data_IF_842331192692
#
_entry.id   IF_842331192692
#
_cell.length_a   1.000
_cell.length_b   1.000
_cell.length_c   1.000
_cell.angle_alpha   90.00
_cell.angle_beta   90.00
_cell.angle_gamma   90.00
#
_symmetry.space_group_name_H-M   'P 1'
#
loop_
_entity.id
_entity.type
_entity.pdbx_description
1 polymer ?
#
# COMPACT_ATOMS: atom_id res chain seq x y z
N UNK A 1 11.43 1.47 18.09
CA UNK A 1 11.37 0.50 17.20
C UNK A 1 10.32 0.76 16.17
N UNK A 2 10.58 1.17 15.51
CA UNK A 2 9.60 1.18 14.41
C UNK A 2 8.26 -0.16 14.06
N UNK A 3 7.42 -0.15 14.02
CA UNK A 3 6.15 -1.42 13.50
C UNK A 3 5.62 -0.82 12.48
N UNK A 4 5.81 -1.79 11.48
CA UNK A 4 4.82 -1.54 10.32
C UNK A 4 3.57 -2.46 10.37
N UNK A 5 2.56 -2.35 9.56
CA UNK A 5 1.26 -2.94 9.29
C UNK A 5 1.93 -3.54 7.85
N UNK A 6 2.40 -4.59 7.09
CA UNK A 6 2.24 -4.92 5.81
C UNK A 6 1.48 -5.54 5.01
N UNK A 7 0.95 -4.80 4.44
CA UNK A 7 -0.32 -5.12 3.61
C UNK A 7 0.41 -5.41 2.14
N UNK A 8 -0.33 -7.19 1.97
CA UNK A 8 -0.08 -7.33 0.49
C UNK A 8 -1.08 -8.11 0.16
N UNK A 9 -1.89 -8.42 -1.05
CA UNK A 9 -2.87 -8.90 -1.81
C UNK A 9 -2.86 -10.44 -1.94
N UNK A 10 -1.42 -11.17 -1.54
CA UNK A 10 -1.61 -12.56 -1.53
C UNK A 10 -1.09 -12.87 -0.64
N UNK A 11 -0.94 -14.28 -0.35
CA UNK A 11 -0.16 -14.86 0.94
C UNK A 11 1.18 -14.42 1.50
N UNK A 12 1.42 -13.20 2.10
CA UNK A 12 2.39 -13.04 2.42
C UNK A 12 3.49 -13.68 3.33
N UNK A 13 2.44 -14.17 4.47
CA UNK A 13 3.42 -14.95 6.05
C UNK A 13 3.71 -15.80 4.70
N UNK A 14 3.22 -17.11 4.18
CA UNK A 14 3.55 -17.95 3.80
C UNK A 14 4.89 -17.95 2.89
N UNK A 15 4.89 -17.14 1.86
CA UNK A 15 5.88 -16.68 1.03
C UNK A 15 6.93 -16.35 1.75
N UNK A 16 7.35 -15.54 3.10
CA UNK A 16 7.76 -15.46 3.98
C UNK A 16 8.48 -16.01 4.39
N UNK A 17 7.94 -17.24 4.96
CA UNK A 17 8.54 -18.72 5.37
C UNK A 17 9.28 -19.58 4.95
N UNK A 18 8.72 -19.66 3.28
CA UNK A 18 9.11 -20.15 2.50
C UNK A 18 10.47 -19.49 1.23
N UNK A 19 10.38 -18.24 1.58
CA UNK A 19 12.02 -17.61 1.20
C UNK A 19 12.59 -17.51 2.49
N UNK A 20 12.59 -17.83 3.41
CA UNK A 20 13.87 -18.15 5.17
C UNK A 20 14.31 -19.51 4.96
N UNK A 21 13.63 -20.40 3.90
CA UNK A 21 14.03 -22.13 3.54
C UNK A 21 15.06 -22.05 1.90
N UNK A 22 14.71 -20.51 1.46
CA UNK A 22 15.27 -20.86 0.22
C UNK A 22 14.03 -21.28 -0.69
N UNK A 23 13.38 -21.22 -0.45
CA UNK A 23 12.03 -21.90 -1.43
C UNK A 23 11.53 -20.67 -2.42
N UNK A 24 11.51 -19.56 -1.81
CA UNK A 24 10.66 -18.32 -2.47
C UNK A 24 11.77 -17.02 -2.73
N UNK A 25 11.69 -16.16 -4.11
CA UNK A 25 12.50 -15.29 -4.16
C UNK A 25 12.20 -14.15 -3.62
N UNK A 26 13.03 -13.43 -2.92
CA UNK A 26 12.90 -12.91 -1.81
C UNK A 26 12.34 -10.77 -2.45
N UNK A 27 13.25 -11.11 -3.86
CA UNK A 27 12.74 -9.83 -4.68
C UNK A 27 11.03 -9.80 -4.25
N UNK A 28 10.23 -10.49 -4.17
CA UNK A 28 8.77 -10.39 -4.95
C UNK A 28 8.12 -10.11 -3.29
N UNK A 29 8.98 -10.14 -2.51
CA UNK A 29 8.37 -9.84 -0.54
C UNK A 29 8.59 -8.03 -1.00
N UNK A 30 9.05 -7.48 -1.32
CA UNK A 30 8.68 -6.17 -1.56
C UNK A 30 9.91 -5.25 -0.37
N UNK A 31 10.82 -5.63 -0.07
CA UNK A 31 11.45 -5.58 0.61
C UNK A 31 11.44 -6.05 2.31
N UNK A 32 10.46 -6.79 1.96
CA UNK A 32 9.91 -6.95 3.75
C UNK A 32 11.04 -7.83 4.58
N UNK A 33 11.90 -9.06 3.89
CA UNK A 33 12.80 -9.37 4.33
C UNK A 33 14.14 -8.75 4.67
N UNK A 34 13.95 -7.60 4.43
CA UNK A 34 15.44 -6.51 5.05
C UNK A 34 14.84 -5.58 6.10
N UNK A 35 13.84 -5.42 6.40
CA UNK A 35 13.54 -4.69 7.23
C UNK A 35 14.16 -4.36 8.88
N UNK A 36 14.17 -5.59 9.17
CA UNK A 36 14.77 -6.44 10.48
C UNK A 36 16.21 -5.49 10.75
N UNK A 37 16.90 -5.80 9.37
CA UNK A 37 18.25 -5.14 9.28
C UNK A 37 18.10 -3.46 9.70
N UNK A 38 16.99 -2.88 9.39
CA UNK A 38 17.17 -1.67 9.62
C UNK A 38 16.43 -1.03 11.09
N UNK A 39 16.10 -2.31 11.85
CA UNK A 39 15.42 -2.49 13.28
C UNK A 39 13.79 -1.85 12.98
N UNK A 40 12.90 -2.35 11.82
CA UNK A 40 11.98 -2.09 11.67
C UNK A 40 11.38 -3.57 12.07
N UNK A 41 9.78 -4.13 12.46
CA UNK A 41 9.26 -4.95 12.61
C UNK A 41 8.22 -4.97 11.60
N UNK A 42 7.79 -5.81 11.70
CA UNK A 42 6.75 -6.29 10.75
C UNK A 42 5.21 -6.76 11.42
N UNK A 43 4.66 -6.43 11.34
CA UNK A 43 3.01 -7.16 11.16
C UNK A 43 2.33 -7.73 10.33
N UNK A 44 2.32 -8.62 9.81
CA UNK A 44 2.13 -9.11 8.56
C UNK A 44 0.35 -9.46 7.91
N UNK A 45 -0.02 -8.85 7.25
CA UNK A 45 -1.63 -8.86 7.04
C UNK A 45 -2.17 -10.19 6.88
N UNK A 46 -2.49 -10.92 7.22
CA UNK A 46 -3.69 -12.08 7.24
C UNK A 46 -4.81 -12.23 6.10
N UNK A 47 -3.77 -12.56 4.93
CA UNK A 47 -4.15 -12.08 3.29
C UNK A 47 -5.35 -13.68 3.34
N UNK A 48 -6.56 -13.38 2.75
CA UNK A 48 -7.57 -14.27 2.29
C UNK A 48 -8.22 -14.16 1.01
N UNK A 49 -8.07 -14.92 0.19
CA UNK A 49 -9.26 -14.80 -0.91
C UNK A 49 -10.64 -14.25 -1.57
N UNK A 50 -10.66 -13.60 -2.06
CA UNK A 50 -12.22 -12.96 -2.69
C UNK A 50 -12.38 -13.04 -3.86
N UNK A 51 -13.52 -13.63 -4.30
CA UNK A 51 -13.79 -13.57 -5.36
C UNK A 51 -14.54 -11.85 -6.00
N UNK A 52 -14.38 -11.06 -4.81
CA UNK A 52 -15.03 -9.58 -5.06
C UNK A 52 -14.66 -8.19 -4.71
N UNK A 53 -14.20 -7.40 -5.23
CA UNK A 53 -13.50 -6.48 -4.59
C UNK A 53 -14.15 -5.66 -3.39
N UNK A 54 -15.23 -5.65 -3.56
CA UNK A 54 -16.00 -5.40 -2.07
C UNK A 54 -16.21 -6.28 -1.00
N UNK A 55 -15.63 -7.65 -1.23
CA UNK A 55 -15.67 -8.45 -0.24
C UNK A 55 -14.01 -8.25 0.55
N UNK A 56 -12.86 -8.02 -0.19
CA UNK A 56 -11.69 -7.85 0.17
C UNK A 56 -11.70 -6.31 1.02
N UNK A 57 -12.30 -5.54 0.02
CA UNK A 57 -11.99 -4.15 1.04
C UNK A 57 -12.46 -4.30 2.45
N UNK A 58 -13.76 -4.66 2.88
CA UNK A 58 -14.55 -4.70 3.80
C UNK A 58 -13.13 -5.71 4.86
N UNK A 59 -13.03 -6.36 4.21
CA UNK A 59 -11.38 -7.60 5.68
C UNK A 59 -10.93 -6.63 5.44
N UNK A 60 -10.05 -6.24 4.33
CA UNK A 60 -8.67 -5.84 4.60
C UNK A 60 -8.97 -4.76 5.39
N UNK A 61 -10.04 -3.54 5.61
CA UNK A 61 -10.26 -2.69 6.35
C UNK A 61 -10.68 -3.09 7.93
N UNK A 62 -11.10 -3.90 7.99
CA UNK A 62 -11.19 -4.71 9.42
C UNK A 62 -10.17 -5.12 10.31
N UNK A 63 -9.03 -5.62 9.65
CA UNK A 63 -7.80 -6.23 10.11
C UNK A 63 -7.05 -5.08 10.29
N UNK A 64 -6.78 -3.99 9.37
CA UNK A 64 -6.15 -3.09 9.66
C UNK A 64 -6.72 -2.34 10.69
N UNK A 65 -7.99 -1.32 10.73
CA UNK A 65 -8.05 -0.72 11.93
C UNK A 65 -8.66 -1.67 13.26
N UNK A 66 -8.77 -3.01 13.49
CA UNK A 66 -9.07 -3.65 14.52
C UNK A 66 -7.96 -4.80 14.63
N UNK A 67 -6.89 -4.35 14.07
CA UNK A 67 -5.12 -5.22 14.64
C UNK A 67 -4.99 -4.96 16.11
N UNK A 68 -4.93 -6.34 16.30
CA UNK A 68 -4.62 -6.50 18.34
C UNK A 68 -3.00 -6.23 18.10
N UNK A 69 -2.06 -6.04 17.29
CA UNK A 69 -0.76 -5.62 17.18
C UNK A 69 -0.62 -4.38 16.99
N UNK A 70 0.38 -3.50 17.75
CA UNK A 70 0.52 -1.71 18.09
C UNK A 70 1.38 -1.92 16.38
N UNK A 71 0.97 -0.93 15.79
CA UNK A 71 1.86 -0.79 14.50
C UNK A 71 1.53 0.77 14.57
N UNK A 72 2.64 1.47 13.66
CA UNK A 72 2.91 3.07 13.06
C UNK A 72 2.76 3.66 12.06
N UNK A 73 3.09 2.36 11.16
CA UNK A 73 2.94 3.04 9.66
C UNK A 73 2.26 1.57 8.72
N UNK A 74 1.12 2.15 7.94
CA UNK A 74 0.23 1.03 6.93
C UNK A 74 1.48 1.17 5.84
N UNK A 75 2.24 0.24 5.34
CA UNK A 75 2.83 0.05 4.40
C UNK A 75 2.31 -1.16 3.45
N UNK A 76 1.77 -0.60 2.69
CA UNK A 76 1.15 -1.80 1.07
C UNK A 76 1.78 -1.61 0.12
N UNK A 77 1.69 -2.71 -0.56
CA UNK A 77 2.28 -2.80 -1.79
C UNK A 77 1.70 -3.01 -3.05
N UNK A 78 0.23 -2.44 -2.32
CA UNK A 78 -0.84 -1.95 -3.36
C UNK A 78 -1.97 -1.48 -2.66
N UNK A 79 -2.50 -0.92 -3.28
CA UNK A 79 -3.91 -0.04 -2.63
C UNK A 79 -5.16 -1.07 -3.20
N UNK A 80 -4.83 -1.70 -3.37
CA UNK A 80 -6.43 -2.60 -3.84
C UNK A 80 -6.38 -3.13 -2.78
N UNK A 81 -7.93 -3.37 -2.13
CA UNK A 81 -8.64 -3.26 -0.76
C UNK A 81 -8.51 -2.74 0.23
N UNK A 82 -7.19 -1.99 0.18
CA UNK A 82 -7.75 -1.00 1.35
C UNK A 82 -7.93 0.95 0.72
N UNK A 83 -8.51 0.84 -0.35
CA UNK A 83 -9.00 2.05 -0.43
C UNK A 83 -10.28 3.08 0.52
N UNK A 84 -10.84 1.93 1.40
CA UNK A 84 -11.77 2.35 2.36
C UNK A 84 -10.71 2.92 3.56
N UNK A 85 -9.66 2.57 3.67
CA UNK A 85 -8.44 2.84 4.84
C UNK A 85 -7.84 4.52 4.11
N UNK A 86 -8.07 4.43 3.35
CA UNK A 86 -7.05 5.75 2.60
C UNK A 86 -7.95 6.84 2.95
N UNK A 87 -8.97 6.69 2.53
CA UNK A 87 -10.47 7.64 2.06
C UNK A 87 -10.77 8.50 4.03
N UNK A 88 -10.69 7.04 4.53
CA UNK A 88 -10.89 7.18 6.27
C UNK A 88 -9.70 8.35 6.42
N UNK A 89 -8.64 7.94 6.03
CA UNK A 89 -7.64 9.10 6.36
C UNK A 89 -7.40 10.34 6.03
N UNK A 90 -7.89 10.63 4.37
CA UNK A 90 -8.07 12.01 4.03
C UNK A 90 -9.39 12.60 4.96
N UNK A 91 -10.22 12.01 5.65
CA UNK A 91 -11.14 12.06 6.50
C UNK A 91 -10.39 12.55 7.29
N UNK A 92 -9.02 12.31 8.56
CA UNK A 92 -8.64 12.15 9.43
C UNK A 92 -9.30 11.19 10.42
N UNK A 93 -10.08 10.34 10.26
CA UNK A 93 -10.19 9.15 11.17
C UNK A 93 -9.46 8.45 11.29
N UNK A 94 -8.82 8.03 10.32
CA UNK A 94 -7.68 7.31 10.49
C UNK A 94 -6.46 7.72 10.54
N UNK A 95 -5.14 7.49 11.87
CA UNK A 95 -3.94 8.54 11.90
C UNK A 95 -2.74 8.41 11.26
N UNK A 96 -2.65 6.91 11.48
CA UNK A 96 -1.61 6.13 10.99
C UNK A 96 -1.36 6.84 9.55
N UNK A 97 0.56 7.09 9.10
CA UNK A 97 0.82 7.15 8.27
C UNK A 97 0.52 6.07 7.45
N UNK A 98 0.39 6.69 5.79
CA UNK A 98 0.08 5.28 4.58
C UNK A 98 1.24 5.26 3.84
N UNK A 99 2.01 4.65 3.56
CA UNK A 99 2.99 4.28 2.66
C UNK A 99 2.63 3.15 1.49
N UNK A 100 2.65 3.99 0.15
CA UNK A 100 2.41 2.56 -0.74
C UNK A 100 3.44 2.80 -1.96
N UNK A 101 3.69 1.20 -2.58
CA UNK A 101 4.31 0.85 -3.69
C UNK A 101 2.87 1.00 -4.90
N UNK A 102 3.48 1.58 -6.20
CA UNK A 102 2.37 1.59 -7.17
C UNK A 102 3.56 1.14 -7.89
N UNK A 103 3.02 0.02 -8.79
CA UNK A 103 3.35 -0.20 -10.10
C UNK A 103 2.80 -0.76 -11.02
N UNK A 104 1.69 -0.32 -11.14
CA UNK A 104 0.50 -0.45 -12.55
C UNK A 104 0.16 0.70 -12.86
N UNK A 105 -0.33 0.66 -14.32
CA UNK A 105 -0.31 1.62 -15.47
C UNK A 105 -2.00 2.49 -14.62
N UNK A 106 -1.60 3.90 -14.98
CA UNK A 106 -2.25 4.71 -14.41
C UNK A 106 -3.65 5.17 -15.55
N UNK A 107 -4.91 4.85 -15.22
CA UNK A 107 -5.57 4.81 -16.30
C UNK A 107 -5.39 6.64 -17.17
N UNK A 108 -5.42 6.97 -17.91
CA UNK A 108 -5.09 8.36 -18.55
C UNK A 108 -6.62 9.15 -18.95
N UNK A 109 -7.54 8.38 -18.98
CA UNK A 109 -8.70 8.68 -19.65
C UNK A 109 -9.58 9.28 -18.05
N UNK A 110 -9.48 10.02 -17.03
CA UNK A 110 -10.43 10.09 -16.08
C UNK A 110 -11.76 11.03 -16.66
N UNK A 111 -12.72 10.25 -15.89
CA UNK A 111 -14.03 11.44 -16.00
C UNK A 111 -13.83 12.42 -14.60
N UNK A 112 -14.46 13.71 -15.30
CA UNK A 112 -14.46 14.80 -13.85
C UNK A 112 -14.51 14.35 -12.84
N UNK A 113 -15.48 13.30 -12.43
CA UNK A 113 -15.99 13.61 -10.77
C UNK A 113 -14.62 12.29 -10.79
N UNK A 114 -14.07 11.49 -11.64
CA UNK A 114 -12.88 10.68 -10.55
C UNK A 114 -11.95 11.43 -10.36
N UNK A 115 -11.30 12.77 -11.07
CA UNK A 115 -10.53 13.72 -10.62
C UNK A 115 -10.63 14.33 -8.77
N UNK A 116 -11.71 14.25 -8.47
CA UNK A 116 -12.08 14.67 -7.38
C UNK A 116 -11.72 13.88 -5.96
N UNK A 117 -12.30 12.19 -6.60
CA UNK A 117 -11.77 10.83 -5.69
C UNK A 117 -9.90 11.00 -5.80
N UNK A 118 -9.69 10.77 -7.43
CA UNK A 118 -8.20 10.93 -7.04
C UNK A 118 -7.66 12.19 -5.84
N UNK A 119 -8.08 13.29 -5.85
CA UNK A 119 -7.51 13.98 -4.90
C UNK A 119 -7.47 13.62 -3.44
N UNK A 120 -8.74 13.33 -2.92
CA UNK A 120 -8.86 12.53 -2.09
C UNK A 120 -8.18 11.51 -1.65
N UNK A 121 -8.14 10.67 -2.27
CA UNK A 121 -7.12 9.81 -2.09
C UNK A 121 -5.69 9.35 -2.13
N UNK A 122 -4.91 10.68 -3.17
CA UNK A 122 -4.14 11.24 -2.71
C UNK A 122 -3.69 11.96 -1.38
N UNK A 123 -4.73 12.83 -1.01
CA UNK A 123 -4.74 13.49 0.78
C UNK A 123 -5.01 12.27 1.61
N UNK A 124 -5.02 11.35 1.45
CA UNK A 124 -5.20 10.17 2.50
C UNK A 124 -3.87 9.19 2.17
N UNK A 125 -3.33 9.67 1.33
CA UNK A 125 -1.35 9.05 1.51
C UNK A 125 -0.35 9.51 1.92
N UNK A 126 0.43 9.36 2.82
CA UNK A 126 1.74 10.10 3.16
C UNK A 126 2.78 9.68 2.09
N UNK A 127 2.99 9.13 0.96
CA UNK A 127 3.77 8.58 0.51
C UNK A 127 3.46 7.58 -0.64
N UNK A 128 4.01 7.56 -1.71
CA UNK A 128 3.57 6.47 -2.55
C UNK A 128 5.04 6.54 -3.30
N UNK A 129 5.26 5.25 -3.79
CA UNK A 129 6.48 4.68 -4.48
C UNK A 129 5.99 4.23 -5.84
N UNK A 130 7.02 5.13 -7.04
CA UNK A 130 6.47 4.33 -8.36
C UNK A 130 8.11 3.69 -9.53
N UNK A 131 7.80 2.99 -10.21
CA UNK A 131 8.81 2.58 -10.51
C UNK A 131 9.42 3.24 -11.73
N UNK A 132 8.54 4.05 -12.08
CA UNK A 132 9.20 5.31 -13.43
C UNK A 132 9.01 6.39 -13.11
N UNK A 133 9.57 7.19 -13.84
CA UNK A 133 9.36 8.54 -14.31
C UNK A 133 7.92 8.80 -14.96
N UNK A 134 7.77 8.33 -15.78
CA UNK A 134 6.43 7.94 -16.82
C UNK A 134 4.99 8.01 -15.42
N UNK A 135 5.31 6.74 -14.79
CA UNK A 135 4.22 6.83 -13.90
C UNK A 135 4.17 7.66 -12.94
N UNK A 136 5.08 8.35 -12.89
CA UNK A 136 4.79 10.05 -11.48
C UNK A 136 4.63 10.90 -12.48
N UNK A 137 4.98 10.95 -13.71
CA UNK A 137 3.86 12.11 -14.68
C UNK A 137 2.52 11.97 -15.26
N UNK A 138 2.47 10.56 -15.64
CA UNK A 138 1.26 10.21 -15.40
C UNK A 138 -0.10 10.62 -14.53
N UNK A 139 0.76 9.95 -13.22
CA UNK A 139 -0.21 10.26 -11.96
C UNK A 139 -0.17 11.97 -11.74
N UNK A 140 0.89 12.46 -12.04
CA UNK A 140 0.74 14.21 -12.05
C UNK A 140 -0.55 14.91 -12.94
N UNK A 141 -0.43 14.63 -14.22
CA UNK A 141 -0.69 15.10 -15.57
C UNK A 141 -2.51 14.32 -15.57
N UNK A 142 -2.89 13.57 -14.94
CA UNK A 142 -4.39 12.74 -15.48
C UNK A 142 -4.85 12.51 -13.84
N UNK A 143 -4.01 12.56 -12.27
CA UNK A 143 -4.53 12.48 -10.88
C UNK A 143 -4.47 13.42 -10.59
N UNK A 144 -4.01 14.73 -10.52
CA UNK A 144 -3.10 15.48 -9.72
C UNK A 144 -2.70 15.33 -8.66
N UNK A 145 -2.32 14.46 -8.88
CA UNK A 145 -1.33 13.89 -7.53
C UNK A 145 -0.32 14.77 -7.36
N UNK A 146 0.11 15.37 -5.93
CA UNK A 146 1.10 16.10 -5.41
C UNK A 146 2.38 15.54 -5.24
N UNK A 147 3.30 16.44 -6.18
CA UNK A 147 4.78 15.86 -6.41
C UNK A 147 5.04 15.19 -5.53
N UNK A 148 5.52 16.17 -3.79
CA UNK A 148 6.28 16.03 -3.07
C UNK A 148 5.58 14.36 -2.34
N UNK A 149 4.52 14.06 -2.69
CA UNK A 149 4.02 12.66 -1.89
C UNK A 149 4.42 11.52 -3.38
N UNK A 150 4.97 11.44 -4.28
CA UNK A 150 5.36 11.60 -5.14
C UNK A 150 7.14 10.69 -4.96
N UNK A 151 7.58 9.06 -5.42
CA UNK A 151 9.05 9.29 -4.79
C UNK A 151 9.41 8.00 -6.41
N UNK A 152 10.48 8.44 -6.85
CA UNK A 152 11.01 7.16 -8.03
C UNK A 152 11.44 6.53 -6.91
N UNK A 153 11.28 4.98 -7.42
CA UNK A 153 12.09 4.03 -6.71
C UNK A 153 13.17 3.55 -7.46
N UNK A 154 14.54 3.33 -7.98
CA UNK A 154 14.99 2.07 -8.88
C UNK A 154 15.39 0.83 -7.87
N UNK A 155 15.43 -0.29 -8.62
CA UNK A 155 15.49 -1.60 -8.35
C UNK A 155 17.37 -1.77 -8.36
#
# INVERSE_FOLDING_TARGET
>A
MLTIYFYHTRLTRESYEEWKEYKFPGHILYGLPLLENYGIHSVMHKCKYFSGRLKLMLYATKEILFCKEKYDVLYATSFRGIEPVIFLRALGLYRKPIVIWHHTAVVTNPKPWREQISRLFYKGIDQMFLFSRKLIQDSQKTRKAPSHKLKLIHW
#
